data_IF_715280339929
#
_entry.id   IF_715280339929
#
_cell.length_a   1.000
_cell.length_b   1.000
_cell.length_c   1.000
_cell.angle_alpha   90.00
_cell.angle_beta   90.00
_cell.angle_gamma   90.00
#
_symmetry.space_group_name_H-M   'P 1'
#
loop_
_entity.id
_entity.type
_entity.pdbx_description
1 polymer ?
#
# COMPACT_ATOMS: atom_id res chain seq x y z
N UNK A 1 -14.50 -10.46 -2.86
CA UNK A 1 -14.43 -9.61 -3.79
C UNK A 1 -14.21 -9.81 -5.32
N UNK A 2 -14.53 -11.46 -5.42
CA UNK A 2 -14.45 -12.08 -6.63
C UNK A 2 -16.05 -11.94 -6.75
N UNK A 3 -16.72 -12.37 -6.37
CA UNK A 3 -18.31 -11.72 -6.26
C UNK A 3 -18.82 -10.21 -7.12
N UNK A 4 -18.08 -9.45 -6.24
CA UNK A 4 -17.96 -8.04 -6.59
C UNK A 4 -17.03 -7.62 -7.79
N UNK A 5 -16.55 -8.19 -8.32
CA UNK A 5 -15.50 -7.73 -9.77
C UNK A 5 -15.50 -8.23 -10.70
N UNK A 6 -15.39 -7.96 -12.20
CA UNK A 6 -15.41 -8.98 -13.74
C UNK A 6 -14.17 -9.88 -13.29
N UNK A 7 -14.37 -11.08 -14.16
CA UNK A 7 -12.94 -12.04 -14.01
C UNK A 7 -12.02 -11.95 -14.39
N UNK A 8 -11.44 -10.64 -15.18
CA UNK A 8 -10.28 -10.20 -15.79
C UNK A 8 -10.01 -9.27 -14.79
N UNK A 9 -10.79 -8.70 -13.23
CA UNK A 9 -10.43 -7.77 -12.92
C UNK A 9 -8.77 -8.76 -11.80
N UNK A 10 -8.02 -8.06 -12.50
CA UNK A 10 -6.50 -8.34 -11.04
C UNK A 10 -6.44 -7.64 -10.07
N UNK A 11 -5.86 -7.92 -9.11
CA UNK A 11 -5.49 -7.52 -7.58
C UNK A 11 -4.25 -7.91 -7.63
N UNK A 12 -3.32 -6.68 -6.73
CA UNK A 12 -2.08 -6.58 -6.83
C UNK A 12 -2.33 -6.75 -4.77
N UNK A 13 -1.21 -7.16 -4.06
CA UNK A 13 -1.63 -7.25 -2.34
C UNK A 13 -0.58 -6.74 -1.55
N UNK A 14 -0.81 -5.97 -0.74
CA UNK A 14 0.55 -5.32 -0.04
C UNK A 14 0.09 -5.99 1.31
N UNK A 15 0.95 -6.66 2.14
CA UNK A 15 0.91 -7.16 3.62
C UNK A 15 1.53 -6.07 4.06
N UNK A 16 2.31 -5.06 3.64
CA UNK A 16 3.28 -4.20 4.61
C UNK A 16 3.75 -4.83 5.52
N UNK A 17 4.36 -6.10 4.95
CA UNK A 17 5.72 -7.25 5.69
C UNK A 17 4.82 -7.75 6.65
N UNK A 18 3.69 -8.05 6.58
CA UNK A 18 2.86 -8.24 7.64
C UNK A 18 2.62 -9.89 7.80
N UNK A 19 2.91 -10.59 6.80
CA UNK A 19 3.47 -12.28 6.93
C UNK A 19 4.76 -12.75 7.29
N UNK A 20 5.24 -11.77 7.83
CA UNK A 20 6.21 -11.61 9.12
C UNK A 20 7.54 -12.29 8.21
N UNK A 21 8.09 -13.74 7.66
CA UNK A 21 9.03 -14.98 7.55
C UNK A 21 8.10 -15.55 6.30
N UNK A 22 9.18 -16.45 5.44
CA UNK A 22 8.86 -17.24 4.07
C UNK A 22 7.86 -18.30 5.49
N UNK A 23 8.28 -18.99 5.89
CA UNK A 23 7.16 -19.72 6.61
C UNK A 23 5.70 -19.78 6.95
N UNK A 24 5.81 -18.79 7.41
CA UNK A 24 4.25 -18.14 7.71
C UNK A 24 3.66 -17.58 6.23
N UNK A 25 4.71 -16.95 4.99
CA UNK A 25 3.85 -16.60 3.86
C UNK A 25 3.72 -17.56 2.71
N UNK A 26 4.61 -18.74 2.76
CA UNK A 26 4.58 -19.76 1.69
C UNK A 26 3.32 -19.89 1.71
N UNK A 27 2.88 -20.74 2.97
CA UNK A 27 0.95 -21.64 2.94
C UNK A 27 0.19 -20.10 1.84
N UNK A 28 0.04 -19.21 2.43
CA UNK A 28 -0.89 -18.18 2.15
C UNK A 28 -0.52 -17.66 1.00
N UNK A 29 0.87 -17.20 0.55
CA UNK A 29 0.82 -17.05 -1.30
C UNK A 29 0.74 -18.03 -2.80
N UNK A 30 1.00 -19.52 -1.47
CA UNK A 30 0.56 -20.56 -2.78
C UNK A 30 -0.32 -21.02 -2.67
N UNK A 31 -1.60 -20.19 -2.25
CA UNK A 31 -2.93 -21.11 -2.24
C UNK A 31 -3.29 -19.43 -3.16
N UNK A 32 -2.94 -18.45 -2.49
CA UNK A 32 -3.05 -17.78 -3.61
C UNK A 32 -3.02 -17.29 -5.36
N UNK A 33 -2.02 -18.10 -5.14
CA UNK A 33 -1.20 -18.07 -6.67
C UNK A 33 -2.70 -19.38 -7.68
N UNK A 34 -3.75 -19.62 -7.04
CA UNK A 34 -4.56 -20.75 -7.70
C UNK A 34 -5.99 -19.86 -7.57
N UNK A 35 -5.73 -18.79 -7.82
CA UNK A 35 -7.11 -17.92 -7.51
C UNK A 35 -7.11 -17.15 -8.38
N UNK A 36 -6.53 -17.05 -9.59
CA UNK A 36 -6.07 -16.52 -11.39
C UNK A 36 -6.56 -15.20 -11.41
N UNK A 37 -6.74 -14.42 -10.00
CA UNK A 37 -6.92 -12.88 -10.07
C UNK A 37 -5.83 -12.34 -9.32
N UNK A 38 -5.03 -13.12 -8.56
CA UNK A 38 -3.96 -12.43 -7.78
C UNK A 38 -3.08 -11.98 -8.86
N UNK A 39 -2.15 -10.96 -8.47
CA UNK A 39 -1.19 -10.74 -10.01
C UNK A 39 0.29 -10.39 -9.44
N UNK A 40 0.15 -9.59 -8.03
CA UNK A 40 1.98 -9.05 -7.92
C UNK A 40 1.53 -9.42 -6.05
N UNK A 41 2.30 -9.98 -5.40
CA UNK A 41 2.57 -9.59 -4.05
C UNK A 41 3.69 -8.47 -3.39
N UNK A 42 3.31 -7.12 -3.13
CA UNK A 42 4.30 -6.52 -1.97
C UNK A 42 4.40 -6.56 -1.12
N UNK A 43 5.66 -6.27 -0.37
CA UNK A 43 6.42 -6.88 1.06
C UNK A 43 5.72 -7.67 1.66
N UNK A 44 5.56 -8.78 1.00
CA UNK A 44 5.16 -9.86 2.07
C UNK A 44 5.56 -10.27 3.51
N UNK A 45 7.04 -10.31 3.62
CA UNK A 45 7.92 -10.88 4.29
C UNK A 45 8.55 -9.43 4.66
N UNK A 46 9.10 -9.32 5.95
CA UNK A 46 10.12 -8.45 6.49
C UNK A 46 11.46 -8.32 5.29
N UNK A 47 11.43 -7.06 4.64
CA UNK A 47 11.90 -6.37 3.32
C UNK A 47 13.49 -7.02 3.65
N UNK A 48 13.73 -6.82 5.01
CA UNK A 48 15.27 -7.53 5.28
C UNK A 48 15.60 -8.52 5.64
N UNK A 49 15.05 -9.49 5.29
CA UNK A 49 14.42 -11.03 5.07
C UNK A 49 15.03 -11.54 3.80
N UNK A 50 15.96 -11.26 3.05
CA UNK A 50 16.76 -11.26 2.01
C UNK A 50 16.88 -12.93 1.78
N UNK A 51 17.01 -14.05 2.56
CA UNK A 51 17.12 -15.35 2.29
C UNK A 51 15.38 -15.51 2.61
N UNK A 52 14.53 -15.22 3.39
CA UNK A 52 12.96 -15.94 3.00
C UNK A 52 13.14 -15.29 1.90
N UNK A 53 12.88 -14.12 1.42
CA UNK A 53 12.54 -13.45 0.15
C UNK A 53 13.07 -14.42 -1.07
N UNK A 54 14.47 -14.97 -0.99
CA UNK A 54 14.69 -15.70 -2.39
C UNK A 54 14.02 -17.05 -1.74
N UNK A 55 13.69 -17.93 -0.96
CA UNK A 55 13.36 -19.13 -0.68
C UNK A 55 11.75 -18.86 -1.10
N UNK A 56 10.94 -18.10 -0.50
CA UNK A 56 9.55 -17.85 -1.31
C UNK A 56 9.44 -17.37 -2.40
N UNK A 57 10.14 -16.94 -3.30
CA UNK A 57 10.29 -16.73 -4.93
C UNK A 57 10.32 -18.05 -5.53
N UNK A 58 10.94 -19.19 -4.70
CA UNK A 58 10.99 -20.60 -5.58
C UNK A 58 10.06 -21.00 -5.40
N UNK A 59 9.07 -21.01 -4.07
CA UNK A 59 7.74 -21.40 -3.92
C UNK A 59 6.79 -21.30 -4.81
N UNK A 60 6.61 -19.52 -5.44
CA UNK A 60 5.38 -18.93 -5.50
C UNK A 60 5.57 -18.75 -6.93
N UNK A 61 4.40 -18.81 -7.76
CA UNK A 61 4.57 -17.96 -9.11
C UNK A 61 4.15 -16.55 -9.46
N UNK A 62 3.43 -16.01 -8.66
CA UNK A 62 3.80 -14.30 -8.79
C UNK A 62 4.80 -13.70 -8.35
N UNK A 63 4.64 -12.33 -9.39
CA UNK A 63 6.45 -11.55 -8.62
C UNK A 63 6.11 -11.00 -7.09
N UNK A 64 7.37 -10.75 -6.66
CA UNK A 64 7.37 -10.17 -5.23
C UNK A 64 7.77 -8.31 -5.91
N UNK A 65 6.97 -7.53 -4.80
CA UNK A 65 7.25 -6.26 -5.17
C UNK A 65 7.86 -5.56 -3.47
N UNK A 66 9.30 -4.85 -3.88
CA UNK A 66 10.01 -4.47 -2.79
C UNK A 66 10.26 -2.83 -2.33
N UNK A 67 9.53 -1.90 -1.75
CA UNK A 67 10.01 -0.71 -1.74
C UNK A 67 11.39 -0.56 -2.10
N UNK A 68 12.01 0.29 -3.04
CA UNK A 68 13.48 0.42 -3.11
C UNK A 68 14.28 0.97 -2.40
N UNK A 69 15.48 0.28 -2.40
CA UNK A 69 16.54 0.89 -0.99
C UNK A 69 16.88 -0.06 0.17
N UNK A 70 16.00 -0.49 0.09
CA UNK A 70 15.85 -1.09 2.03
C UNK A 70 15.13 -2.75 1.60
N UNK A 71 16.30 -3.49 1.25
CA UNK A 71 17.68 -3.39 1.38
C UNK A 71 18.04 -2.58 0.60
N UNK A 72 19.31 -2.19 0.72
CA UNK A 72 20.09 -1.69 -0.97
C UNK A 72 19.92 -2.58 -1.91
N UNK A 73 19.64 -2.21 -3.07
CA UNK A 73 19.52 -2.56 -4.53
C UNK A 73 20.68 -3.75 -4.36
N UNK A 74 22.44 -3.60 -4.69
CA UNK A 74 23.29 -4.22 -5.01
C UNK A 74 22.59 -5.72 -4.33
N UNK A 75 22.45 -5.72 -2.73
CA UNK A 75 21.76 -6.79 -2.24
C UNK A 75 20.63 -7.47 -2.90
N UNK A 76 19.52 -6.88 -3.10
CA UNK A 76 18.71 -7.51 -3.97
C UNK A 76 18.58 -7.87 -5.36
N UNK A 77 19.87 -7.54 -5.81
CA UNK A 77 20.11 -7.46 -7.33
C UNK A 77 20.90 -8.99 -7.44
N UNK A 78 21.83 -8.99 -6.44
CA UNK A 78 22.81 -10.35 -6.25
C UNK A 78 22.23 -11.53 -5.49
N UNK A 79 21.22 -11.11 -4.68
CA UNK A 79 20.72 -12.50 -3.90
C UNK A 79 19.42 -12.75 -4.50
N UNK A 80 18.93 -11.46 -5.48
CA UNK A 80 17.86 -12.00 -6.63
C UNK A 80 16.25 -12.04 -5.84
N UNK A 81 16.24 -11.06 -4.76
CA UNK A 81 14.81 -11.00 -3.71
C UNK A 81 13.96 -10.73 -3.70
N UNK A 82 13.54 -10.11 -5.20
CA UNK A 82 12.57 -9.50 -5.87
C UNK A 82 12.81 -9.74 -7.60
N UNK A 83 11.29 -9.74 -7.66
CA UNK A 83 10.85 -9.14 -9.15
C UNK A 83 10.83 -8.06 -10.06
N UNK A 84 10.26 -7.26 -8.94
CA UNK A 84 10.79 -5.20 -9.25
C UNK A 84 10.46 -4.87 -7.77
N UNK A 85 10.32 -3.57 -8.35
CA UNK A 85 10.47 -2.47 -7.12
C UNK A 85 9.13 -1.45 -6.47
N UNK A 86 8.79 -1.07 -5.67
CA UNK A 86 8.24 0.00 -5.50
C UNK A 86 8.91 1.23 -5.53
N UNK A 87 8.42 2.18 -6.09
CA UNK A 87 9.25 3.37 -6.52
C UNK A 87 8.88 4.59 -6.20
N UNK A 88 8.86 5.62 -5.44
CA UNK A 88 8.71 6.53 -5.21
C UNK A 88 9.01 7.62 -4.46
N UNK A 89 8.86 9.00 -3.86
CA UNK A 89 9.38 10.29 -3.57
C UNK A 89 9.80 11.10 -4.63
N UNK A 90 11.07 11.73 -4.29
CA UNK A 90 11.47 13.08 -5.29
C UNK A 90 12.10 12.96 -6.33
N UNK A 91 11.66 13.74 -7.68
CA UNK A 91 12.22 13.50 -8.73
C UNK A 91 13.24 12.85 -9.06
N UNK A 92 14.64 13.85 -8.82
CA UNK A 92 15.87 12.90 -7.92
C UNK A 92 15.72 11.47 -8.25
N UNK A 93 15.53 11.53 -6.74
CA UNK A 93 15.35 10.10 -6.53
C UNK A 93 14.91 8.73 -7.15
N UNK A 94 13.34 9.24 -7.57
CA UNK A 94 12.92 8.44 -8.89
C UNK A 94 13.68 8.00 -9.89
N UNK A 95 14.35 8.95 -10.54
CA UNK A 95 15.04 9.16 -11.87
C UNK A 95 15.89 8.03 -11.84
N UNK A 96 16.90 8.70 -10.41
CA UNK A 96 18.20 7.09 -10.08
C UNK A 96 17.29 5.66 -9.77
N UNK A 97 16.73 5.78 -8.78
CA UNK A 97 16.18 4.29 -8.64
C UNK A 97 15.50 3.06 -10.24
N UNK A 98 15.00 4.21 -11.20
CA UNK A 98 14.47 3.84 -12.37
C UNK A 98 15.53 3.59 -13.41
N UNK A 99 17.19 4.30 -13.33
CA UNK A 99 17.84 3.86 -14.45
C UNK A 99 18.22 2.89 -13.80
N UNK A 100 18.77 2.33 -12.45
CA UNK A 100 19.24 1.55 -11.74
C UNK A 100 18.40 -0.18 -12.06
N UNK A 101 16.76 0.12 -11.79
CA UNK A 101 16.15 -0.83 -12.29
C UNK A 101 16.17 -1.39 -13.76
N UNK A 102 15.88 -0.29 -14.58
CA UNK A 102 16.37 -0.52 -15.95
C UNK A 102 17.41 -1.04 -16.30
N UNK A 103 18.52 -0.29 -15.67
CA UNK A 103 19.54 -1.41 -15.92
C UNK A 103 20.03 -2.59 -15.48
N UNK A 104 19.35 -3.54 -15.05
CA UNK A 104 18.89 -4.67 -14.19
C UNK A 104 17.28 -5.62 -14.40
N UNK A 105 16.82 -4.67 -15.74
CA UNK A 105 15.36 -5.28 -16.61
C UNK A 105 14.62 -5.33 -15.24
N UNK A 106 14.01 -4.66 -14.15
CA UNK A 106 13.61 -4.97 -12.92
C UNK A 106 12.60 -3.98 -13.26
N UNK A 107 11.23 -4.09 -13.49
CA UNK A 107 9.93 -3.51 -13.56
C UNK A 107 9.77 -3.31 -12.07
N UNK A 108 8.66 -2.03 -12.44
CA UNK A 108 8.43 -1.19 -10.75
C UNK A 108 7.10 -0.44 -11.14
N UNK A 109 6.38 -0.58 -10.00
CA UNK A 109 5.12 0.69 -9.66
C UNK A 109 5.96 2.07 -9.59
N UNK A 110 5.08 3.02 -10.50
CA UNK A 110 5.48 4.12 -9.47
C UNK A 110 4.24 4.59 -8.75
N UNK A 111 4.94 4.73 -7.52
CA UNK A 111 3.82 4.68 -6.14
C UNK A 111 4.25 6.02 -5.69
N UNK A 112 3.24 7.51 -6.38
CA UNK A 112 3.43 8.49 -6.16
C UNK A 112 1.89 9.21 -5.25
N UNK A 113 1.54 9.18 -4.47
CA UNK A 113 0.23 9.47 -3.93
C UNK A 113 0.06 10.74 -3.60
N UNK A 114 -1.23 11.75 -4.76
CA UNK A 114 -1.32 12.19 -4.08
C UNK A 114 -2.68 13.20 -5.23
N UNK A 115 -2.89 14.29 -4.81
CA UNK A 115 -3.97 14.85 -6.05
C UNK A 115 -3.71 14.75 -7.35
N UNK A 116 -4.27 15.65 -8.54
CA UNK A 116 -3.91 15.93 -9.71
C UNK A 116 -2.64 15.94 -9.97
N UNK A 117 -2.09 17.14 -9.32
CA UNK A 117 -0.73 17.60 -9.21
C UNK A 117 0.28 16.26 -9.41
N UNK A 118 0.19 15.57 -8.16
CA UNK A 118 1.21 14.43 -8.01
C UNK A 118 0.89 13.33 -9.10
N UNK A 119 -0.60 13.05 -9.99
CA UNK A 119 -0.33 12.46 -10.29
C UNK A 119 0.17 13.21 -12.26
N UNK A 120 -0.37 14.19 -12.51
CA UNK A 120 0.47 14.88 -13.80
C UNK A 120 2.37 14.60 -13.13
N UNK A 121 2.81 15.03 -12.33
CA UNK A 121 4.14 14.25 -12.32
C UNK A 121 4.57 13.26 -12.34
N UNK A 122 3.74 12.39 -12.17
CA UNK A 122 3.91 10.70 -11.57
C UNK A 122 3.62 10.14 -13.38
N UNK A 123 2.83 11.09 -14.46
CA UNK A 123 2.27 10.65 -16.01
C UNK A 123 3.83 10.99 -16.47
N UNK A 124 4.86 12.15 -16.42
CA UNK A 124 5.83 12.35 -16.53
C UNK A 124 6.99 11.47 -16.22
N UNK A 125 6.88 11.16 -15.02
CA UNK A 125 7.88 10.30 -14.82
C UNK A 125 8.20 8.91 -15.38
N UNK A 126 6.26 8.37 -15.10
CA UNK A 126 6.43 7.39 -15.89
C UNK A 126 6.40 7.02 -17.65
N UNK A 127 6.46 8.36 -17.97
CA UNK A 127 6.90 8.68 -19.44
C UNK A 127 8.06 8.14 -20.20
N UNK A 128 9.43 8.94 -19.18
CA UNK A 128 10.70 9.00 -19.20
C UNK A 128 11.31 7.02 -18.48
N UNK A 129 10.86 6.52 -17.81
CA UNK A 129 11.24 5.18 -17.19
C UNK A 129 10.94 4.04 -17.80
N UNK A 130 11.45 3.93 -18.05
CA UNK A 130 11.08 2.39 -19.47
C UNK A 130 10.87 1.01 -18.42
N UNK A 131 11.19 0.89 -17.30
CA UNK A 131 10.64 -0.10 -16.41
C UNK A 131 9.68 0.39 -15.38
N UNK A 132 9.19 1.59 -15.57
CA UNK A 132 7.58 1.98 -15.20
C UNK A 132 6.69 1.44 -15.65
N UNK A 133 6.95 -0.14 -15.88
CA UNK A 133 5.70 -1.28 -16.76
C UNK A 133 4.52 -1.58 -15.62
N UNK A 134 4.69 -1.82 -14.30
CA UNK A 134 3.59 -2.15 -13.81
C UNK A 134 2.98 -1.24 -13.44
N UNK A 135 1.32 -1.18 -12.99
CA UNK A 135 0.62 -0.01 -12.73
C UNK A 135 0.41 1.01 -11.56
N UNK A 136 0.67 2.10 -12.01
CA UNK A 136 1.28 3.43 -10.94
C UNK A 136 -0.13 3.46 -10.24
N UNK A 137 0.81 3.85 -8.82
CA UNK A 137 -0.01 3.97 -7.59
C UNK A 137 -0.25 5.27 -7.18
N UNK A 138 -1.16 5.55 -7.28
CA UNK A 138 -1.65 7.23 -7.65
C UNK A 138 -2.37 7.53 -6.39
N UNK A 139 -3.32 6.93 -5.61
CA UNK A 139 -5.19 7.19 -5.45
C UNK A 139 -5.54 8.04 -5.42
N UNK A 140 -4.96 8.67 -6.62
CA UNK A 140 -6.26 9.86 -7.44
C UNK A 140 -7.60 10.09 -6.85
N UNK A 141 -8.51 8.87 -6.62
CA UNK A 141 -9.65 8.37 -6.00
C UNK A 141 -10.12 8.80 -4.96
N UNK A 142 -9.11 8.81 -3.86
CA UNK A 142 -9.18 9.00 -2.54
C UNK A 142 -9.35 10.70 -2.11
N UNK A 143 -9.54 11.52 -3.37
CA UNK A 143 -9.40 12.79 -2.66
C UNK A 143 -10.36 13.26 -3.39
N UNK A 144 -11.13 13.97 -2.47
CA UNK A 144 -12.03 14.67 -3.12
C UNK A 144 -12.16 16.10 -3.97
N UNK A 145 -11.08 15.98 -4.48
CA UNK A 145 -10.73 17.16 -5.37
C UNK A 145 -9.69 16.66 -6.13
N UNK A 146 -9.06 17.28 -7.27
CA UNK A 146 -7.62 16.99 -7.75
C UNK A 146 -6.74 18.26 -7.86
N UNK A 147 -7.29 19.38 -7.68
CA UNK A 147 -6.89 20.76 -7.77
C UNK A 147 -6.31 21.03 -8.60
N UNK A 148 -7.19 20.91 -10.31
CA UNK A 148 -6.70 21.42 -11.66
C UNK A 148 -7.66 21.83 -12.13
N UNK A 149 -7.82 23.02 -12.93
CA UNK A 149 -8.76 23.24 -13.49
C UNK A 149 -9.87 22.39 -14.37
N UNK A 150 -8.86 21.77 -15.35
CA UNK A 150 -8.96 20.95 -15.68
C UNK A 150 -8.43 19.15 -15.43
N UNK A 151 -9.39 18.48 -15.01
CA UNK A 151 -8.99 17.14 -14.27
C UNK A 151 -8.11 15.79 -15.44
N UNK A 152 -7.76 15.32 -14.52
CA UNK A 152 -6.72 14.50 -15.30
C UNK A 152 -7.91 13.25 -16.30
N UNK A 153 -8.35 13.15 -17.32
CA UNK A 153 -8.88 11.70 -17.74
C UNK A 153 -8.41 10.40 -17.92
N UNK A 154 -8.86 9.73 -16.85
CA UNK A 154 -8.37 7.96 -16.71
C UNK A 154 -9.49 7.09 -17.86
N UNK A 155 -8.58 6.97 -18.69
CA UNK A 155 -9.49 5.91 -19.73
C UNK A 155 -9.01 4.23 -19.78
N UNK A 156 -9.69 3.58 -20.11
CA UNK A 156 -9.26 2.13 -19.94
C UNK A 156 -8.26 1.73 -19.03
N UNK A 157 -7.44 2.44 -17.96
CA UNK A 157 -6.66 2.38 -17.34
C UNK A 157 -5.72 2.66 -17.39
N UNK A 158 -5.51 3.86 -18.77
CA UNK A 158 -4.35 4.93 -18.63
C UNK A 158 -4.72 5.85 -19.19
N UNK A 159 -3.86 7.01 -18.48
CA UNK A 159 -3.95 8.73 -18.50
C UNK A 159 -3.17 8.83 -19.50
N UNK A 160 -3.23 9.85 -19.83
CA UNK A 160 -2.12 10.88 -21.34
C UNK A 160 -1.66 11.89 -20.66
N UNK A 161 -0.12 11.45 -20.92
CA UNK A 161 0.80 12.75 -20.14
C UNK A 161 0.63 13.87 -20.87
N UNK A 162 0.23 14.84 -19.86
CA UNK A 162 -0.25 16.23 -20.21
C UNK A 162 1.45 17.20 -21.41
N UNK A 163 0.84 17.43 -22.42
CA UNK A 163 1.67 18.28 -23.08
C UNK A 163 2.34 19.55 -23.11
N UNK A 164 1.69 20.17 -22.37
CA UNK A 164 1.75 22.06 -22.23
C UNK A 164 3.07 21.67 -20.98
N UNK A 165 3.84 23.30 -20.79
CA UNK A 165 5.11 23.59 -20.39
C UNK A 165 5.10 22.74 -19.08
N UNK A 166 6.57 22.44 -18.23
CA UNK A 166 5.71 22.20 -17.19
C UNK A 166 5.27 20.76 -16.50
N UNK A 167 4.66 20.43 -16.00
CA UNK A 167 3.70 19.44 -15.56
C UNK A 167 2.61 19.64 -16.35
N UNK A 168 2.58 20.73 -17.67
CA UNK A 168 1.67 20.71 -18.14
C UNK A 168 -0.03 20.32 -18.25
N UNK A 169 -0.35 21.33 -16.88
CA UNK A 169 -1.72 21.35 -15.75
C UNK A 169 -2.03 22.64 -15.30
N UNK A 170 -3.13 22.98 -15.47
CA UNK A 170 -3.55 24.59 -14.66
C UNK A 170 -3.95 24.21 -13.26
N UNK A 171 -3.82 24.73 -12.69
CA UNK A 171 -4.04 24.52 -10.95
C UNK A 171 -5.40 25.62 -11.12
N UNK A 172 -6.26 24.70 -10.25
CA UNK A 172 -7.19 25.25 -9.87
C UNK A 172 -6.89 26.43 -8.15
N UNK A 173 -6.94 27.85 -8.51
CA UNK A 173 -6.35 28.70 -7.78
C UNK A 173 -7.24 28.37 -6.49
N UNK A 174 -9.10 28.39 -6.98
CA UNK A 174 -10.05 28.65 -6.37
C UNK A 174 -10.29 27.39 -5.44
N UNK A 175 -10.08 26.29 -6.24
CA UNK A 175 -9.72 24.79 -5.12
C UNK A 175 -8.62 25.16 -3.68
N UNK A 176 -7.61 25.47 -4.49
CA UNK A 176 -6.17 25.96 -3.19
C UNK A 176 -7.20 26.86 -2.22
N UNK A 177 -7.51 27.78 -2.80
CA UNK A 177 -8.08 28.72 -1.26
C UNK A 177 -9.17 28.11 -0.71
N UNK A 178 -10.31 27.27 -1.29
CA UNK A 178 -11.02 26.24 -0.53
C UNK A 178 -10.46 25.46 0.32
N UNK A 179 -9.61 25.32 -0.19
CA UNK A 179 -8.38 23.77 0.58
C UNK A 179 -7.44 24.15 1.96
N UNK A 180 -7.35 25.22 1.62
CA UNK A 180 -5.88 25.98 2.66
C UNK A 180 -6.50 25.79 4.29
N UNK A 181 -5.90 25.24 4.45
CA UNK A 181 -5.70 24.99 5.88
C UNK A 181 -4.76 26.35 6.85
N UNK A 182 -5.54 26.18 7.84
CA UNK A 182 -4.88 27.48 8.86
C UNK A 182 -4.70 26.75 9.92
N UNK A 183 -3.35 27.48 10.92
CA UNK A 183 -2.86 26.59 11.96
C UNK A 183 -3.87 26.29 13.16
N UNK A 184 -3.72 24.88 13.47
CA UNK A 184 -2.37 24.24 13.29
C UNK A 184 -1.61 23.40 12.08
N UNK A 185 -2.59 23.89 11.19
CA UNK A 185 -2.58 22.54 9.93
C UNK A 185 -2.52 21.09 10.13
N UNK A 186 -3.67 20.51 11.05
CA UNK A 186 -3.90 19.61 11.52
C UNK A 186 -5.63 19.11 11.03
N UNK A 187 -5.31 18.02 10.96
CA UNK A 187 -6.62 17.21 10.54
C UNK A 187 -7.18 16.74 11.57
N UNK A 188 -8.55 16.96 12.25
CA UNK A 188 -8.43 16.18 13.50
C UNK A 188 -8.36 14.16 12.86
N UNK A 189 -8.04 13.34 13.62
CA UNK A 189 -7.98 11.87 13.57
C UNK A 189 -9.34 11.29 13.61
N UNK A 190 -9.79 10.74 12.40
CA UNK A 190 -11.22 10.29 13.21
C UNK A 190 -10.95 9.09 13.81
N UNK A 191 -11.85 9.21 14.60
CA UNK A 191 -12.14 8.31 15.64
C UNK A 191 -12.60 6.41 15.85
N UNK A 192 -11.58 5.91 15.19
CA UNK A 192 -12.26 4.74 14.64
C UNK A 192 -11.57 3.56 15.78
N UNK A 193 -12.45 2.51 15.96
CA UNK A 193 -11.93 1.71 16.58
C UNK A 193 -11.88 0.42 15.79
N UNK A 194 -10.41 -0.16 15.52
CA UNK A 194 -10.25 -1.10 14.97
C UNK A 194 -9.89 -2.55 15.26
N UNK A 195 -11.16 -3.37 14.77
CA UNK A 195 -11.03 -4.62 15.95
C UNK A 195 -10.59 -5.83 15.19
N UNK A 196 -9.87 -6.54 15.53
CA UNK A 196 -9.18 -7.87 14.58
C UNK A 196 -9.82 -8.65 15.19
N UNK A 197 -10.36 -9.60 14.96
CA UNK A 197 -11.22 -11.10 15.52
C UNK A 197 -10.50 -12.00 14.21
N UNK A 198 -10.47 -12.84 15.66
CA UNK A 198 -9.90 -14.41 14.65
C UNK A 198 -10.98 -15.31 14.97
N UNK A 199 -11.04 -16.65 14.29
CA UNK A 199 -11.99 -17.60 14.31
C UNK A 199 -11.70 -18.51 15.26
N UNK A 200 -10.59 -17.97 16.48
CA UNK A 200 -10.39 -18.82 17.67
C UNK A 200 -11.70 -17.93 18.81
N UNK A 201 -12.14 -16.70 18.58
CA UNK A 201 -13.10 -16.12 19.40
C UNK A 201 -12.24 -14.91 20.16
N UNK A 202 -10.54 -14.81 19.68
CA UNK A 202 -9.87 -14.28 20.22
C UNK A 202 -10.15 -12.65 19.44
N UNK A 203 -10.35 -11.26 19.95
CA UNK A 203 -10.33 -9.77 20.11
C UNK A 203 -9.80 -9.26 20.21
N UNK A 204 -9.36 -8.08 19.28
CA UNK A 204 -7.88 -6.88 19.59
C UNK A 204 -8.66 -5.92 19.23
N UNK A 205 -8.64 -5.24 19.91
CA UNK A 205 -9.43 -3.21 19.85
C UNK A 205 -7.81 -2.33 19.88
N UNK A 206 -8.31 -1.88 18.33
CA UNK A 206 -6.74 -0.89 18.26
C UNK A 206 -7.61 0.47 18.16
N UNK A 207 -7.02 1.38 18.77
CA UNK A 207 -7.44 3.45 18.24
C UNK A 207 -6.42 3.91 16.95
N UNK A 208 -5.51 3.23 16.41
CA UNK A 208 -4.56 3.38 15.86
C UNK A 208 -4.00 2.35 14.75
N UNK A 209 -4.05 2.05 13.11
CA UNK A 209 -3.34 0.95 12.45
C UNK A 209 -2.14 0.65 13.09
N UNK A 210 -1.34 1.85 13.27
CA UNK A 210 -0.20 1.45 13.29
C UNK A 210 0.45 0.44 14.93
N UNK A 211 -0.48 0.33 15.85
CA UNK A 211 -0.71 -0.67 16.78
C UNK A 211 -0.78 -1.85 16.30
N UNK A 212 -1.76 -2.05 15.09
CA UNK A 212 -1.72 -3.46 14.98
C UNK A 212 -0.37 -3.75 13.81
N UNK A 213 0.11 -3.18 13.05
CA UNK A 213 1.06 -3.41 12.84
C UNK A 213 2.80 -3.92 13.79
N UNK A 214 2.40 -3.04 14.63
CA UNK A 214 3.16 -3.10 15.64
C UNK A 214 3.52 -4.61 16.72
N UNK A 215 2.27 -4.94 17.17
CA UNK A 215 2.04 -6.28 17.37
C UNK A 215 1.79 -7.64 16.59
N UNK A 216 2.16 -7.15 15.29
CA UNK A 216 2.19 -8.15 14.07
C UNK A 216 3.61 -8.40 14.11
N UNK A 217 4.38 -7.19 14.10
CA UNK A 217 5.86 -7.15 13.89
C UNK A 217 6.60 -7.86 14.91
N UNK A 218 5.87 -7.66 15.98
CA UNK A 218 6.18 -8.30 17.21
C UNK A 218 6.03 -9.71 17.66
N UNK A 219 5.14 -10.34 17.02
CA UNK A 219 4.64 -11.84 16.81
C UNK A 219 3.84 -12.11 17.85
N UNK A 220 3.23 -11.08 18.52
CA UNK A 220 2.40 -10.79 19.20
C UNK A 220 0.57 -10.95 19.09
N UNK A 221 0.29 -11.39 17.89
CA UNK A 221 -0.93 -11.67 17.33
C UNK A 221 -0.55 -12.93 16.26
N UNK A 222 -1.29 -13.88 15.71
CA UNK A 222 -0.89 -15.04 14.79
C UNK A 222 -0.81 -14.13 13.49
N UNK A 223 0.05 -14.34 12.26
CA UNK A 223 0.34 -13.81 10.98
C UNK A 223 -0.65 -14.21 10.47
N UNK A 224 -1.95 -13.07 9.98
CA UNK A 224 -2.13 -13.08 8.66
C UNK A 224 -3.46 -14.55 8.90
N UNK A 225 -3.66 -15.11 9.91
CA UNK A 225 -4.57 -16.16 10.24
C UNK A 225 -5.74 -16.35 9.44
N UNK A 226 -5.86 -17.57 8.64
CA UNK A 226 -7.21 -17.79 7.91
C UNK A 226 -8.35 -17.66 8.46
N UNK A 227 -9.32 -16.50 7.78
CA UNK A 227 -10.93 -16.37 8.39
C UNK A 227 -10.50 -14.96 9.73
N UNK A 228 -9.46 -14.68 9.68
CA UNK A 228 -9.37 -13.26 10.77
C UNK A 228 -9.73 -12.19 9.86
N UNK A 229 -10.89 -10.97 10.47
CA UNK A 229 -11.51 -10.40 10.26
C UNK A 229 -11.38 -8.98 10.55
N UNK A 230 -10.97 -7.64 9.98
CA UNK A 230 -11.26 -6.36 11.07
C UNK A 230 -12.49 -5.46 10.43
N UNK A 231 -12.97 -5.65 11.61
CA UNK A 231 -14.18 -4.83 12.03
C UNK A 231 -13.68 -3.04 12.38
N UNK A 232 -13.83 -2.07 11.41
CA UNK A 232 -13.81 -0.83 11.91
C UNK A 232 -14.99 -0.07 12.61
N UNK A 233 -15.05 0.56 13.56
CA UNK A 233 -16.44 1.09 14.39
C UNK A 233 -16.01 2.20 14.43
N UNK A 234 -17.10 3.20 13.81
CA UNK A 234 -16.46 4.60 14.16
C UNK A 234 -17.33 5.16 15.67
N UNK A 235 -16.33 6.00 16.18
CA UNK A 235 -17.68 6.83 17.33
C UNK A 235 -19.18 6.65 17.05
N UNK A 236 -19.53 5.59 17.98
CA UNK A 236 -21.37 6.07 17.91
C UNK A 236 -22.35 6.92 19.11
N UNK A 237 -21.04 7.75 19.98
CA UNK A 237 -21.55 8.47 21.31
C UNK A 237 -21.73 7.62 21.93
N UNK A 238 -21.65 6.29 21.99
CA UNK A 238 -21.95 5.62 23.42
C UNK A 238 -21.04 5.30 24.16
N UNK A 239 -21.08 5.34 25.52
CA UNK A 239 -20.32 5.60 26.49
C UNK A 239 -19.10 4.48 26.32
N UNK A 240 -19.92 3.16 26.13
CA UNK A 240 -19.23 1.81 25.93
C UNK A 240 -17.78 2.23 24.74
N UNK A 241 -18.57 2.60 23.79
CA UNK A 241 -17.82 2.36 23.00
C UNK A 241 -16.57 3.80 23.02
N UNK A 242 -16.93 4.88 24.18
CA UNK A 242 -16.11 6.19 24.38
C UNK A 242 -15.09 5.21 25.55
N UNK A 243 -15.22 4.45 26.26
CA UNK A 243 -14.36 3.77 27.35
C UNK A 243 -13.76 2.84 26.40
N UNK A 244 -13.98 1.80 25.51
CA UNK A 244 -13.16 0.58 24.98
C UNK A 244 -12.06 1.55 24.31
N UNK A 245 -12.63 3.06 23.41
CA UNK A 245 -11.34 3.81 22.63
C UNK A 245 -10.46 4.53 23.68
N UNK A 246 -10.82 5.38 24.22
CA UNK A 246 -10.00 5.50 25.45
C UNK A 246 -8.62 4.31 26.17
N UNK A 247 -9.37 3.49 26.35
CA UNK A 247 -8.38 2.20 26.77
C UNK A 247 -7.32 1.89 25.59
N UNK A 248 -8.40 1.53 24.05
CA UNK A 248 -7.34 1.24 23.50
C UNK A 248 -6.36 2.29 22.40
N UNK A 249 -6.72 3.55 22.99
CA UNK A 249 -5.50 5.01 23.42
C UNK A 249 -4.14 4.79 23.94
N UNK A 250 -4.35 4.10 25.01
CA UNK A 250 -3.47 3.58 25.72
C UNK A 250 -2.83 2.78 25.04
N UNK A 251 -3.21 1.45 25.16
CA UNK A 251 -2.84 0.38 24.56
C UNK A 251 -3.50 -0.78 23.95
N UNK A 252 -3.15 -1.37 23.00
CA UNK A 252 -4.19 -2.59 21.90
C UNK A 252 -5.09 -3.61 23.44
N UNK A 253 -6.32 -3.84 22.80
CA UNK A 253 -7.32 -4.22 24.57
C UNK A 253 -8.03 -5.49 23.79
N UNK A 254 -8.00 -6.65 25.12
CA UNK A 254 -7.99 -8.09 24.46
C UNK A 254 -9.71 -8.06 24.86
N UNK A 255 -10.49 -8.61 24.14
CA UNK A 255 -12.08 -9.55 24.60
C UNK A 255 -11.37 -11.10 24.22
N UNK A 256 -12.45 -11.83 24.54
CA UNK A 256 -12.96 -13.35 24.11
C UNK A 256 -14.12 -13.14 23.57
N UNK A 257 -14.74 -12.98 22.76
CA UNK A 257 -15.75 -13.48 22.29
C UNK A 257 -16.04 -14.91 22.94
N UNK A 258 -17.33 -15.24 23.74
CA UNK A 258 -17.24 -16.52 24.10
C UNK A 258 -17.84 -17.68 23.13
#
# INVERSE_FOLDING_TARGET
MSEATPSHFTLEMDWNQMLINAGNATPVLTELDRTGRVAIYESPIMQRDVEGLRQLRSKITHPIALHFGDPPFPTVAREEACDGFVIGGGVASVLRQGALAAAFDKPFWLQMVGTGLTTALSLHLGAVLPMAQWPAVNCLNNYADDLLVEPLTIAGGYAQVPEGPGLGIEVDEAALARYRMQPPYELPKPRLLLSVVWPSGLVRHYADIHQVWNEAFQGSIPAQARGVRMQVTPDDGTPEWAELYARAQVAPVQDRAL
#
